data_IF_356256220961
#
_entry.id   IF_356256220961
#
_cell.length_a   1.000
_cell.length_b   1.000
_cell.length_c   1.000
_cell.angle_alpha   90.00
_cell.angle_beta   90.00
_cell.angle_gamma   90.00
#
_symmetry.space_group_name_H-M   'P 1'
#
loop_
_entity.id
_entity.type
_entity.pdbx_description
1 polymer ?
#
# COMPACT_ATOMS: atom_id res chain seq x y z
N UNK A 1 14.55 -20.79 -5.80
CA UNK A 1 16.19 -20.51 -5.86
C UNK A 1 15.58 -19.04 -5.88
N UNK A 2 15.62 -18.39 -4.93
CA UNK A 2 15.56 -16.91 -4.86
C UNK A 2 16.90 -16.57 -4.57
N UNK A 3 17.40 -16.13 -5.83
CA UNK A 3 18.61 -15.25 -5.63
C UNK A 3 18.23 -13.93 -4.54
N UNK A 4 19.19 -14.00 -3.53
CA UNK A 4 19.24 -12.51 -2.71
C UNK A 4 20.04 -11.47 -3.58
N UNK A 5 19.15 -10.59 -3.97
CA UNK A 5 19.05 -9.82 -5.03
C UNK A 5 19.65 -8.63 -3.74
N UNK A 6 21.46 -8.83 -4.00
CA UNK A 6 22.01 -8.23 -2.76
C UNK A 6 22.53 -7.00 -3.86
N UNK A 7 22.14 -5.81 -3.35
CA UNK A 7 22.95 -4.21 -3.83
C UNK A 7 21.57 -3.58 -4.50
N UNK A 8 20.18 -3.51 -4.58
CA UNK A 8 19.29 -2.49 -4.97
C UNK A 8 18.79 -1.77 -4.12
N UNK A 9 19.01 -0.12 -3.96
CA UNK A 9 18.90 0.59 -3.15
C UNK A 9 17.53 0.66 -3.17
N UNK A 10 16.47 1.57 -2.17
CA UNK A 10 15.48 1.30 -2.06
C UNK A 10 14.93 1.79 -3.20
N UNK A 11 15.65 3.06 -3.50
CA UNK A 11 15.05 4.13 -4.62
C UNK A 11 15.48 3.14 -5.94
N UNK A 12 16.12 2.14 -6.22
CA UNK A 12 16.02 1.40 -7.16
C UNK A 12 14.72 0.35 -7.34
N UNK A 13 14.07 -0.13 -6.56
CA UNK A 13 13.75 -1.22 -5.78
C UNK A 13 11.89 -0.17 -6.30
N UNK A 14 11.79 1.44 -5.71
CA UNK A 14 10.87 2.08 -5.84
C UNK A 14 10.64 2.51 -7.81
N UNK A 15 12.12 2.56 -8.27
CA UNK A 15 12.17 2.52 -9.71
C UNK A 15 11.42 1.57 -10.40
N UNK A 16 12.19 0.04 -10.38
CA UNK A 16 11.15 -1.16 -10.44
C UNK A 16 10.05 -1.24 -10.50
N UNK A 17 9.20 -1.28 -9.35
CA UNK A 17 7.99 -1.41 -9.31
C UNK A 17 7.44 -0.23 -10.13
N UNK A 18 8.02 0.97 -10.18
CA UNK A 18 7.02 1.95 -10.43
C UNK A 18 7.21 1.73 -12.31
N UNK A 19 8.75 1.10 -12.86
CA UNK A 19 8.10 1.05 -14.19
C UNK A 19 7.69 -0.15 -14.29
N UNK A 20 7.36 -1.06 -13.89
CA UNK A 20 5.98 -1.95 -13.80
C UNK A 20 5.08 -1.68 -14.29
N UNK A 21 4.86 -0.60 -13.16
CA UNK A 21 3.31 -0.07 -12.92
C UNK A 21 3.02 0.28 -13.82
N UNK A 22 4.03 1.49 -14.76
CA UNK A 22 3.94 2.91 -15.67
C UNK A 22 4.03 1.67 -16.68
N UNK A 23 4.48 0.69 -17.05
CA UNK A 23 4.40 -0.42 -18.42
C UNK A 23 3.22 -0.45 -18.65
N UNK A 24 1.89 -0.91 -17.37
CA UNK A 24 0.64 -1.03 -17.49
C UNK A 24 -0.51 -0.22 -17.73
N UNK A 25 -0.15 0.68 -16.88
CA UNK A 25 -0.57 2.37 -17.59
C UNK A 25 -0.65 2.80 -19.15
N UNK A 26 0.57 2.66 -19.87
CA UNK A 26 1.13 2.60 -21.08
C UNK A 26 0.17 1.89 -21.75
N UNK A 27 0.26 0.61 -21.28
CA UNK A 27 -0.91 -0.53 -21.93
C UNK A 27 -2.23 0.11 -22.04
N UNK A 28 -3.08 0.54 -20.91
CA UNK A 28 -4.16 0.87 -20.73
C UNK A 28 -4.60 2.15 -22.03
N UNK A 29 -3.93 2.98 -21.49
CA UNK A 29 -3.39 4.39 -22.59
C UNK A 29 -3.35 4.01 -24.03
N UNK A 30 -2.29 3.16 -24.47
CA UNK A 30 -2.11 2.34 -25.60
C UNK A 30 -3.94 2.05 -26.28
N UNK A 31 -4.32 1.14 -25.25
CA UNK A 31 -5.81 0.81 -25.68
C UNK A 31 -6.84 1.66 -25.86
N UNK A 32 -6.94 2.63 -24.98
CA UNK A 32 -7.86 3.77 -25.46
C UNK A 32 -7.85 4.42 -26.23
N UNK A 33 -5.90 5.23 -26.99
CA UNK A 33 -5.76 5.09 -27.91
C UNK A 33 -6.00 4.61 -29.65
N UNK A 34 -6.30 3.63 -29.64
CA UNK A 34 -6.27 2.40 -30.17
C UNK A 34 -8.34 2.48 -30.49
N UNK A 35 -8.79 2.45 -29.54
CA UNK A 35 -10.51 2.70 -29.31
C UNK A 35 -10.64 3.85 -29.87
N UNK A 36 -10.05 5.04 -29.60
CA UNK A 36 -10.04 6.12 -30.21
C UNK A 36 -10.33 6.43 -31.55
N UNK A 37 -8.59 5.80 -31.95
CA UNK A 37 -8.95 5.40 -33.65
C UNK A 37 -9.65 4.79 -34.00
N UNK A 38 -10.35 3.85 -33.83
CA UNK A 38 -11.46 2.69 -34.48
C UNK A 38 -12.40 3.96 -34.62
N UNK A 39 -12.77 4.11 -33.52
CA UNK A 39 -14.26 5.28 -33.19
C UNK A 39 -14.17 6.41 -34.31
N UNK A 40 -12.81 6.99 -34.46
CA UNK A 40 -12.26 8.39 -35.53
C UNK A 40 -12.60 7.31 -37.20
N UNK A 41 -12.04 6.47 -37.47
CA UNK A 41 -12.68 5.43 -38.68
C UNK A 41 -13.94 4.86 -38.72
N UNK A 42 -14.76 4.93 -37.89
CA UNK A 42 -16.00 4.36 -38.07
C UNK A 42 -16.80 5.64 -38.18
N UNK A 43 -16.05 6.74 -37.32
CA UNK A 43 -17.37 8.28 -37.71
C UNK A 43 -16.52 8.46 -39.44
N UNK A 44 -16.15 8.72 -39.92
CA UNK A 44 -15.06 9.12 -41.11
C UNK A 44 -16.41 8.93 -42.01
N UNK A 45 -16.68 10.14 -42.59
CA UNK A 45 -17.93 10.39 -43.81
C UNK A 45 -19.40 9.95 -43.06
N UNK A 46 -19.47 10.03 -42.08
CA UNK A 46 -20.86 10.02 -41.16
C UNK A 46 -20.99 11.67 -41.11
N UNK A 47 -22.30 12.42 -40.80
CA UNK A 47 -22.43 13.23 -40.95
C UNK A 47 -23.17 13.75 -38.91
N UNK A 48 -22.08 14.14 -38.30
CA UNK A 48 -22.71 13.86 -36.69
C UNK A 48 -23.78 14.62 -37.05
N UNK A 49 -25.07 14.70 -35.85
CA UNK A 49 -26.08 15.34 -35.89
C UNK A 49 -25.94 16.22 -35.11
N UNK A 50 -26.16 17.15 -35.50
CA UNK A 50 -25.61 18.90 -35.23
C UNK A 50 -25.94 19.40 -33.90
N UNK A 51 -26.82 18.55 -33.37
CA UNK A 51 -27.06 18.89 -31.44
C UNK A 51 -25.73 18.81 -31.15
N UNK A 52 -24.86 18.06 -31.63
CA UNK A 52 -23.64 16.91 -30.79
C UNK A 52 -22.64 18.15 -30.21
N UNK A 53 -22.56 18.90 -31.38
CA UNK A 53 -21.88 20.20 -31.59
C UNK A 53 -22.25 21.49 -31.12
N UNK A 54 -23.19 21.88 -29.93
CA UNK A 54 -23.62 23.03 -29.80
C UNK A 54 -22.93 23.69 -29.03
N UNK A 55 -22.29 24.99 -29.68
CA UNK A 55 -21.23 26.16 -29.58
C UNK A 55 -21.53 26.55 -27.63
N UNK A 56 -22.72 26.39 -27.23
CA UNK A 56 -23.52 26.69 -25.74
C UNK A 56 -22.66 25.54 -24.90
N UNK A 57 -22.54 24.94 -25.18
CA UNK A 57 -22.41 23.20 -24.44
C UNK A 57 -20.76 22.86 -24.54
N UNK A 58 -20.33 23.27 -25.43
CA UNK A 58 -18.70 22.83 -25.94
C UNK A 58 -17.62 22.53 -25.31
N UNK A 59 -17.73 23.48 -23.71
CA UNK A 59 -16.71 23.26 -22.64
C UNK A 59 -17.00 22.65 -21.25
N UNK A 60 -17.81 22.20 -22.03
CA UNK A 60 -18.47 20.79 -20.90
C UNK A 60 -17.51 19.72 -21.36
N UNK A 61 -17.39 19.49 -22.87
CA UNK A 61 -16.54 17.86 -22.78
C UNK A 61 -15.07 17.87 -22.65
N UNK A 62 -14.52 19.24 -22.98
CA UNK A 62 -12.92 18.62 -21.99
C UNK A 62 -12.73 18.87 -20.44
N UNK A 63 -13.88 19.95 -20.20
CA UNK A 63 -14.14 19.22 -18.02
C UNK A 63 -14.60 18.19 -18.41
N UNK A 64 -14.73 17.39 -18.94
CA UNK A 64 -15.71 16.04 -18.18
C UNK A 64 -14.51 15.43 -18.83
N UNK A 65 -13.90 15.17 -19.74
CA UNK A 65 -12.53 14.40 -20.20
C UNK A 65 -11.60 14.64 -18.86
N UNK A 66 -11.12 15.79 -18.81
CA UNK A 66 -10.38 15.94 -17.40
C UNK A 66 -10.87 15.20 -16.36
N UNK A 67 -12.29 15.41 -15.78
CA UNK A 67 -12.76 14.79 -14.59
C UNK A 67 -12.80 13.41 -14.78
N UNK A 68 -13.20 12.80 -15.93
CA UNK A 68 -13.41 11.58 -15.94
C UNK A 68 -11.50 10.79 -15.66
N UNK A 69 -10.62 11.84 -16.34
CA UNK A 69 -8.86 10.95 -16.55
C UNK A 69 -8.52 11.55 -14.72
N UNK A 70 -9.00 12.41 -14.13
CA UNK A 70 -8.94 12.42 -12.42
C UNK A 70 -9.08 11.35 -11.69
N UNK A 71 -10.62 10.84 -12.19
CA UNK A 71 -11.32 9.65 -11.59
C UNK A 71 -10.28 8.60 -12.06
N UNK A 72 -10.05 8.23 -13.11
CA UNK A 72 -10.02 6.85 -13.60
C UNK A 72 -8.12 6.96 -13.06
N UNK A 73 -7.30 7.96 -12.96
CA UNK A 73 -5.90 7.92 -12.31
C UNK A 73 -6.10 7.77 -10.96
N UNK A 74 -7.12 8.46 -10.11
CA UNK A 74 -7.13 8.61 -8.81
C UNK A 74 -7.94 7.14 -7.92
N UNK A 75 -9.14 6.43 -8.89
CA UNK A 75 -9.43 5.59 -8.30
C UNK A 75 -9.16 3.96 -8.59
N UNK A 76 -8.18 4.11 -9.89
CA UNK A 76 -8.23 2.46 -10.83
C UNK A 76 -7.00 2.42 -10.57
N UNK A 77 -5.67 3.41 -11.47
CA UNK A 77 -4.34 3.48 -11.63
C UNK A 77 -3.49 3.52 -10.17
N UNK A 78 -4.13 4.37 -9.11
CA UNK A 78 -3.26 4.37 -8.37
C UNK A 78 -3.45 3.08 -7.06
N UNK A 79 -4.48 2.37 -7.24
CA UNK A 79 -4.79 1.14 -6.24
C UNK A 79 -4.09 0.35 -7.07
N UNK A 80 -4.49 -0.12 -8.52
CA UNK A 80 -3.43 -1.22 -9.31
C UNK A 80 -1.53 -1.12 -9.44
N UNK A 81 -1.51 0.66 -8.71
CA UNK A 81 0.25 0.68 -8.68
C UNK A 81 0.05 0.19 -7.30
N UNK A 82 -0.16 0.33 -6.47
CA UNK A 82 -0.48 0.58 -4.97
C UNK A 82 -0.05 -1.08 -4.37
N UNK A 83 -1.04 -2.00 -5.52
CA UNK A 83 -0.94 -3.50 -5.37
C UNK A 83 0.57 -3.97 -5.85
N UNK A 84 0.44 -3.37 -6.92
CA UNK A 84 1.84 -3.85 -7.67
C UNK A 84 2.82 -4.08 -7.05
N UNK A 85 3.40 -2.69 -5.81
CA UNK A 85 4.35 -2.37 -5.21
C UNK A 85 4.30 -3.30 -3.82
N UNK A 86 3.09 -3.72 -3.23
CA UNK A 86 2.54 -4.14 -2.22
C UNK A 86 3.18 -5.75 -2.55
N UNK A 87 2.82 -5.83 -3.35
CA UNK A 87 3.36 -7.75 -4.02
C UNK A 87 5.24 -7.65 -3.50
N UNK A 88 5.47 -6.72 -4.63
CA UNK A 88 7.19 -6.62 -4.56
C UNK A 88 7.11 -6.58 -3.35
N UNK A 89 6.55 -5.57 -2.12
CA UNK A 89 6.82 -5.55 -1.11
C UNK A 89 7.35 -6.44 -0.32
N UNK A 90 6.04 -7.68 -0.52
CA UNK A 90 5.78 -8.87 0.20
C UNK A 90 6.98 -9.69 -0.25
N UNK A 91 7.33 -10.02 -1.54
CA UNK A 91 8.15 -11.01 -2.27
C UNK A 91 9.35 -10.46 -1.21
N UNK A 92 9.40 -9.10 -0.91
CA UNK A 92 11.07 -9.08 -0.26
C UNK A 92 10.98 -9.56 1.82
N UNK A 93 9.48 -9.16 2.19
CA UNK A 93 9.55 -9.66 3.58
C UNK A 93 9.51 -11.30 3.42
N UNK A 94 8.90 -11.86 3.19
CA UNK A 94 9.35 -13.15 2.66
C UNK A 94 10.91 -13.66 2.58
N UNK A 95 11.54 -13.11 1.60
CA UNK A 95 12.65 -13.13 1.35
C UNK A 95 13.52 -12.76 2.91
N UNK A 96 13.19 -12.10 3.57
CA UNK A 96 13.67 -11.68 4.81
C UNK A 96 14.84 -10.36 4.50
N UNK A 97 14.14 -9.83 3.85
CA UNK A 97 14.67 -8.09 3.08
C UNK A 97 14.04 -6.97 3.39
N UNK A 98 14.43 -6.77 5.20
CA UNK A 98 13.28 -6.32 5.72
C UNK A 98 13.07 -4.50 5.13
N UNK A 99 14.38 -4.13 5.03
CA UNK A 99 14.63 -2.97 5.11
C UNK A 99 13.65 -2.18 3.53
N UNK A 100 14.07 -3.00 2.31
CA UNK A 100 13.69 -3.27 1.16
C UNK A 100 12.04 -3.38 1.01
N UNK A 101 11.41 -4.22 1.81
CA UNK A 101 10.13 -4.39 2.46
C UNK A 101 9.37 -3.40 2.61
N UNK A 102 10.19 -2.54 3.82
CA UNK A 102 9.72 -1.58 4.38
C UNK A 102 9.72 -0.61 3.43
N UNK A 103 10.61 0.05 2.60
CA UNK A 103 10.73 1.13 2.00
C UNK A 103 9.24 0.98 0.89
N UNK A 104 9.34 -0.13 0.24
CA UNK A 104 7.73 -0.14 -0.93
C UNK A 104 6.69 -0.29 0.25
N UNK A 105 6.14 -0.65 1.13
CA UNK A 105 5.18 -1.01 1.57
C UNK A 105 4.78 0.33 1.94
N UNK A 106 5.87 1.35 2.43
CA UNK A 106 5.74 2.54 2.86
C UNK A 106 5.56 3.32 1.46
N UNK A 107 5.33 3.10 -0.25
CA UNK A 107 5.43 3.11 -0.66
C UNK A 107 4.04 2.84 -1.11
N UNK A 108 3.44 1.84 -0.78
CA UNK A 108 2.17 1.52 -0.81
C UNK A 108 1.00 2.23 -0.07
N UNK A 109 1.33 2.83 1.38
CA UNK A 109 0.67 3.02 2.01
C UNK A 109 0.62 4.20 1.71
N UNK A 110 1.63 5.41 0.66
CA UNK A 110 1.54 6.51 -0.02
C UNK A 110 0.60 7.00 -1.28
N UNK A 111 0.51 5.69 -1.84
CA UNK A 111 -0.20 5.33 -3.17
C UNK A 111 -2.41 5.21 -2.24
N UNK A 112 -2.55 4.78 -1.39
CA UNK A 112 -3.75 4.47 -0.99
C UNK A 112 -3.32 4.71 0.37
N UNK A 113 -3.60 5.86 1.22
CA UNK A 113 -3.46 6.09 2.37
C UNK A 113 -4.37 5.55 3.56
N UNK A 114 -6.12 4.90 2.64
CA UNK A 114 -6.86 4.31 3.06
C UNK A 114 -7.14 2.87 3.47
N UNK A 115 -6.09 2.14 2.37
CA UNK A 115 -6.07 0.99 2.46
C UNK A 115 -5.28 0.26 3.84
N UNK A 116 -6.14 -0.64 4.94
CA UNK A 116 -5.37 -1.34 6.19
C UNK A 116 -4.35 -2.37 5.98
N UNK A 117 -5.14 -2.89 4.49
CA UNK A 117 -4.11 -3.97 4.83
C UNK A 117 -2.53 -3.42 4.27
N UNK A 118 -2.34 -2.61 3.77
CA UNK A 118 -0.56 -1.72 3.70
C UNK A 118 0.02 -1.63 4.95
N UNK A 119 -1.00 -0.93 6.02
CA UNK A 119 -0.33 -0.62 7.25
C UNK A 119 -0.04 -1.50 8.24
N UNK A 120 -0.74 -3.00 7.79
CA UNK A 120 -0.91 -4.17 8.97
C UNK A 120 0.56 -4.99 8.32
N UNK A 121 0.93 -4.94 6.71
CA UNK A 121 2.29 -5.05 7.07
C UNK A 121 3.51 -4.76 7.07
N UNK A 122 3.37 -3.95 6.64
CA UNK A 122 4.57 -2.76 7.16
C UNK A 122 5.06 -2.25 8.55
N UNK A 123 3.64 -2.76 9.36
CA UNK A 123 3.94 -2.84 10.83
C UNK A 123 4.64 -4.54 10.74
N UNK A 124 4.56 -5.25 10.09
CA UNK A 124 4.32 -6.82 10.63
C UNK A 124 6.18 -6.56 10.01
N UNK A 125 6.32 -5.68 9.26
CA UNK A 125 7.87 -5.66 8.33
C UNK A 125 8.74 -5.04 9.67
N UNK A 126 8.41 -3.95 10.14
CA UNK A 126 8.87 -2.98 10.93
C UNK A 126 9.42 -4.39 12.32
N UNK A 127 8.38 -4.91 12.94
CA UNK A 127 7.89 -5.86 13.89
C UNK A 127 9.45 -6.94 13.58
N UNK A 128 9.15 -7.91 12.58
CA UNK A 128 10.45 -8.62 12.16
C UNK A 128 11.85 -8.01 11.97
N UNK A 129 11.68 -6.92 11.36
CA UNK A 129 13.40 -5.75 11.67
C UNK A 129 13.85 -5.84 13.09
N UNK A 130 12.69 -5.54 14.23
CA UNK A 130 13.46 -5.37 15.14
C UNK A 130 13.89 -6.49 15.86
N UNK A 131 13.80 -7.88 15.15
CA UNK A 131 14.23 -8.48 16.27
C UNK A 131 15.92 -9.34 15.48
N UNK A 132 16.24 -8.49 14.52
CA UNK A 132 17.43 -8.71 14.01
C UNK A 132 18.35 -7.37 14.39
N UNK A 133 17.97 -6.31 14.60
CA UNK A 133 18.28 -5.72 15.13
C UNK A 133 19.09 -5.49 16.97
N UNK A 134 20.22 -5.14 17.19
CA UNK A 134 20.69 -5.59 18.27
C UNK A 134 20.92 -4.04 19.36
N UNK A 135 21.00 -2.72 18.66
CA UNK A 135 20.61 -1.56 19.58
C UNK A 135 19.61 -1.39 20.29
N UNK A 136 19.24 -1.15 21.16
CA UNK A 136 17.85 -0.75 21.84
C UNK A 136 17.30 0.11 21.44
N UNK A 137 17.85 1.18 21.13
CA UNK A 137 17.61 2.88 20.46
C UNK A 137 17.01 2.26 19.38
N UNK A 138 17.44 2.06 18.24
CA UNK A 138 16.90 1.31 17.19
C UNK A 138 15.53 0.30 16.93
N UNK A 139 15.92 -0.40 18.19
CA UNK A 139 14.91 -1.30 18.66
C UNK A 139 13.33 -0.60 18.88
N UNK A 140 13.69 0.31 19.97
CA UNK A 140 12.67 1.32 20.75
C UNK A 140 11.72 1.79 18.85
N UNK A 141 12.43 2.34 18.64
CA UNK A 141 12.00 3.45 17.62
C UNK A 141 11.33 2.58 16.61
N UNK A 142 11.86 0.94 15.95
CA UNK A 142 11.25 -0.26 14.96
C UNK A 142 9.93 -0.10 15.75
N UNK A 143 9.77 -0.59 17.29
CA UNK A 143 8.66 -0.96 17.94
C UNK A 143 7.39 0.00 17.38
N UNK A 144 7.98 1.18 18.32
CA UNK A 144 7.33 2.29 17.71
C UNK A 144 6.45 3.01 16.32
N UNK A 145 7.35 2.74 16.02
CA UNK A 145 6.65 2.70 14.16
C UNK A 145 5.85 1.50 13.96
N UNK A 146 6.04 0.22 14.15
CA UNK A 146 5.64 -0.95 14.67
C UNK A 146 4.04 -0.16 14.81
N UNK A 147 3.67 0.34 16.01
CA UNK A 147 2.82 0.25 16.54
C UNK A 147 1.53 1.49 16.48
N UNK A 148 2.41 2.47 15.70
CA UNK A 148 1.70 3.84 14.70
C UNK A 148 1.16 3.00 13.59
N UNK A 149 1.84 2.26 13.00
CA UNK A 149 1.21 1.78 11.27
C UNK A 149 0.39 0.96 11.79
N UNK A 150 0.18 0.02 12.89
CA UNK A 150 -0.57 -1.34 13.20
C UNK A 150 -2.04 -0.57 13.88
N UNK A 151 -1.84 0.37 14.74
CA UNK A 151 -2.73 1.21 15.19
C UNK A 151 -3.85 1.88 13.66
N UNK A 152 -2.82 2.26 13.08
CA UNK A 152 -3.69 2.84 11.94
C UNK A 152 -4.32 1.78 10.97
N UNK A 153 -3.80 0.54 10.58
CA UNK A 153 -4.38 -0.37 10.45
C UNK A 153 -5.96 -1.01 11.36
N UNK A 154 -5.68 -0.86 12.53
CA UNK A 154 -7.31 -1.11 13.01
C UNK A 154 -7.98 -0.18 13.15
N UNK A 155 -7.72 1.32 12.79
CA UNK A 155 -8.47 2.49 12.49
C UNK A 155 -9.35 2.75 11.66
N UNK A 156 -8.82 2.12 10.73
CA UNK A 156 -9.12 1.81 8.76
C UNK A 156 -10.38 1.03 9.15
N UNK A 157 -10.25 0.09 9.80
CA UNK A 157 -11.06 -1.51 10.06
C UNK A 157 -10.95 -1.64 11.16
N UNK A 158 -11.46 -1.49 12.35
CA UNK A 158 -11.58 -2.10 13.70
C UNK A 158 -12.28 -3.16 13.93
N UNK A 159 -12.87 -3.88 12.59
CA UNK A 159 -13.52 -5.30 12.37
C UNK A 159 -12.71 -6.34 12.48
N UNK A 160 -11.93 -6.19 11.69
CA UNK A 160 -10.70 -7.29 11.58
C UNK A 160 -9.71 -7.71 12.45
N UNK A 161 -10.04 -8.73 13.05
CA UNK A 161 -9.46 -9.51 13.42
C UNK A 161 -8.00 -10.08 13.90
N UNK A 162 -7.25 -9.81 12.20
CA UNK A 162 -5.82 -9.44 12.15
C UNK A 162 -5.49 -8.53 12.86
N UNK A 163 -6.07 -7.27 12.59
CA UNK A 163 -4.97 -5.99 13.29
C UNK A 163 -4.83 -6.09 14.57
N UNK A 164 -5.96 -6.60 15.68
CA UNK A 164 -5.71 -6.76 16.67
C UNK A 164 -5.05 -8.37 17.08
N UNK A 165 -4.69 -8.90 16.56
CA UNK A 165 -3.93 -9.96 16.59
C UNK A 165 -2.54 -9.24 16.28
N UNK A 166 -2.28 -8.99 15.14
CA UNK A 166 -0.79 -8.23 14.91
C UNK A 166 -0.43 -7.20 16.10
N UNK A 167 -1.46 -6.85 16.69
CA UNK A 167 -1.48 -5.38 17.79
C UNK A 167 -0.83 -6.16 18.87
N UNK A 168 -1.50 -7.33 19.35
CA UNK A 168 -1.12 -8.37 20.45
C UNK A 168 0.16 -9.09 20.64
N UNK A 169 0.65 -9.39 18.62
CA UNK A 169 1.90 -10.30 18.82
C UNK A 169 3.06 -8.85 18.97
N UNK A 170 3.10 -7.71 18.35
CA UNK A 170 3.75 -6.49 18.36
C UNK A 170 4.01 -6.38 20.42
N UNK A 171 2.91 -6.19 20.88
CA UNK A 171 3.24 -6.16 22.51
C UNK A 171 3.72 -7.20 23.08
N UNK A 172 3.34 -8.69 22.64
CA UNK A 172 4.03 -9.50 23.29
C UNK A 172 5.78 -9.60 23.00
N UNK A 173 6.40 -9.10 21.22
CA UNK A 173 7.30 -9.35 21.62
C UNK A 173 8.11 -7.87 21.77
N UNK A 174 7.55 -6.52 22.07
CA UNK A 174 7.83 -5.87 23.22
C UNK A 174 8.62 -6.00 24.22
N UNK A 175 7.65 -6.75 25.58
CA UNK A 175 7.49 -7.10 26.23
C UNK A 175 8.84 -7.78 26.67
N UNK A 176 8.72 -9.27 25.39
CA UNK A 176 9.71 -10.27 25.86
C UNK A 176 11.33 -9.34 25.79
N UNK A 177 11.11 -8.27 24.98
CA UNK A 177 12.68 -7.39 24.74
C UNK A 177 12.79 -6.63 26.07
N UNK A 178 11.80 -6.34 26.46
CA UNK A 178 11.74 -5.51 27.98
C UNK A 178 12.59 -5.29 28.79
N UNK A 179 13.22 -4.67 29.07
CA UNK A 179 14.83 -4.99 30.75
C UNK A 179 13.98 -4.51 32.18
N UNK A 180 12.97 -3.83 32.18
CA UNK A 180 12.36 -3.85 33.48
C UNK A 180 10.70 -4.35 33.62
N UNK A 181 10.69 -5.08 34.62
CA UNK A 181 9.26 -5.75 34.79
C UNK A 181 8.41 -5.24 34.83
N UNK A 182 8.30 -3.84 35.83
CA UNK A 182 7.39 -3.12 35.41
C UNK A 182 6.63 -2.97 33.74
N UNK A 183 7.85 -2.67 32.71
CA UNK A 183 7.74 -2.25 31.46
C UNK A 183 7.38 -3.78 30.80
N UNK A 184 7.87 -4.80 31.15
CA UNK A 184 7.19 -5.89 30.83
C UNK A 184 5.96 -6.41 31.11
N UNK A 185 5.34 -6.30 32.09
CA UNK A 185 4.18 -6.25 32.77
C UNK A 185 3.24 -5.64 31.66
N UNK A 186 3.11 -4.31 31.54
CA UNK A 186 2.30 -3.55 30.68
C UNK A 186 2.50 -4.02 29.43
N UNK A 187 3.67 -4.16 28.74
CA UNK A 187 3.47 -4.84 27.32
C UNK A 187 2.95 -6.07 27.08
N UNK A 188 2.69 -6.83 28.08
CA UNK A 188 2.05 -8.02 28.13
C UNK A 188 0.55 -7.79 28.28
N UNK A 189 0.33 -7.06 28.97
CA UNK A 189 -0.73 -6.38 29.42
C UNK A 189 -1.82 -6.37 28.30
N UNK A 190 -1.76 -5.40 27.75
CA UNK A 190 -1.56 -5.19 26.37
C UNK A 190 -1.76 -5.86 25.21
N UNK A 191 -0.60 -6.78 25.23
CA UNK A 191 -1.06 -8.21 24.25
C UNK A 191 -2.33 -9.09 24.62
N UNK A 192 -2.40 -9.22 25.66
CA UNK A 192 -3.41 -9.69 26.72
C UNK A 192 -4.54 -9.31 26.20
N UNK A 193 -4.93 -7.77 25.85
CA UNK A 193 -6.48 -7.14 25.65
C UNK A 193 -6.33 -6.63 24.31
N UNK A 194 -5.51 -7.20 23.67
CA UNK A 194 -5.82 -6.98 22.16
C UNK A 194 -5.88 -8.53 21.70
N UNK A 195 -5.07 -9.77 22.37
CA UNK A 195 -5.61 -11.25 21.79
C UNK A 195 -6.90 -11.44 22.39
N UNK A 196 -7.90 -11.14 23.27
CA UNK A 196 -9.49 -10.94 23.75
C UNK A 196 -9.77 -10.28 22.61
N UNK A 197 -9.27 -8.92 22.06
CA UNK A 197 -9.76 -7.97 20.95
C UNK A 197 -10.68 -9.09 20.23
N UNK A 198 -9.22 -9.94 19.37
CA UNK A 198 -9.13 -10.70 18.59
C UNK A 198 -9.85 -11.74 18.46
N UNK A 199 -9.77 -12.46 19.72
CA UNK A 199 -10.95 -13.80 19.75
C UNK A 199 -12.21 -13.26 19.55
N UNK A 200 -12.53 -11.85 20.47
CA UNK A 200 -13.70 -11.45 20.58
C UNK A 200 -14.23 -11.20 18.89
N UNK A 201 -13.26 -10.95 17.97
CA UNK A 201 -14.21 -10.44 16.38
C UNK A 201 -14.34 -12.22 15.62
N UNK A 202 -13.57 -13.23 15.94
CA UNK A 202 -13.85 -14.33 15.13
C UNK A 202 -14.62 -15.37 15.24
#
# INVERSE_FOLDING_TARGET
MYSKITGASPDDLLKQAGTVANGLVLYYVSVLLLLLAIAGALLRGRSLPSNFCRRRYGWLYPLLVVGVAALIFTTNLSVIRADIVYKHAKSYYEAGQWDASIALYQQAVKLVPHEDYYYLFLGSAYLEKTKDVSDPAERSALLEESRKVLERALQLNPLNTDHSANLARLYRTWGQMASDSAQRADKLGKALEYYRQATNLS
#
